data_IF_686524481473
#
_entry.id   IF_686524481473
#
_cell.length_a   1.000
_cell.length_b   1.000
_cell.length_c   1.000
_cell.angle_alpha   90.00
_cell.angle_beta   90.00
_cell.angle_gamma   90.00
#
_symmetry.space_group_name_H-M   'P 1'
#
loop_
_entity.id
_entity.type
_entity.pdbx_description
1 polymer ?
#
# COMPACT_ATOMS: atom_id res chain seq x y z
N UNK A 1 -16.31 -10.27 30.16
CA UNK A 1 -16.85 -9.39 28.95
C UNK A 1 -15.55 -9.59 27.59
N UNK A 2 -15.43 -10.88 27.13
CA UNK A 2 -14.29 -10.52 25.94
C UNK A 2 -14.71 -9.62 25.46
N UNK A 3 -13.40 -8.72 25.54
CA UNK A 3 -12.80 -7.48 24.60
C UNK A 3 -11.78 -8.42 22.92
N UNK A 4 -12.53 -8.56 22.14
CA UNK A 4 -12.20 -9.49 21.07
C UNK A 4 -11.41 -7.94 20.56
N UNK A 5 -10.15 -7.08 20.72
CA UNK A 5 -9.42 -6.23 20.39
C UNK A 5 -9.12 -6.94 18.65
N UNK A 6 -9.36 -6.50 17.74
CA UNK A 6 -8.60 -6.83 16.35
C UNK A 6 -6.70 -6.33 16.01
N UNK A 7 -5.84 -6.94 16.14
CA UNK A 7 -5.23 -6.08 15.48
C UNK A 7 -4.91 -6.01 14.34
N UNK A 8 -4.39 -4.41 14.31
CA UNK A 8 -4.58 -3.57 12.83
C UNK A 8 -2.91 -3.33 13.06
N UNK A 9 -2.94 -4.07 11.65
CA UNK A 9 -1.37 -3.52 10.84
C UNK A 9 -1.42 -2.57 9.89
N UNK A 10 -0.26 -1.81 10.63
CA UNK A 10 0.52 -0.63 9.13
C UNK A 10 0.56 -1.18 7.70
N UNK A 11 0.86 -1.95 7.51
CA UNK A 11 1.31 -3.00 6.65
C UNK A 11 1.92 -4.13 6.76
N UNK A 12 1.43 -5.22 6.53
CA UNK A 12 1.88 -6.43 5.68
C UNK A 12 0.97 -6.79 5.01
N UNK A 13 1.27 -7.42 3.68
CA UNK A 13 1.19 -8.69 2.44
C UNK A 13 1.77 -9.71 3.30
N UNK A 14 0.83 -10.42 3.22
CA UNK A 14 0.61 -12.10 3.95
C UNK A 14 -0.49 -12.98 2.97
N UNK A 15 -0.48 -13.99 2.46
CA UNK A 15 -1.61 -14.17 1.63
C UNK A 15 -2.75 -14.98 2.53
N UNK A 16 -2.60 -14.88 3.62
CA UNK A 16 -3.64 -14.48 4.62
C UNK A 16 -4.27 -13.87 5.81
N UNK A 17 -3.62 -12.73 5.21
CA UNK A 17 -4.17 -11.48 5.55
C UNK A 17 -4.85 -10.54 5.10
N UNK A 18 -5.87 -9.96 5.56
CA UNK A 18 -7.04 -9.30 4.86
C UNK A 18 -7.15 -8.13 5.13
N UNK A 19 -6.79 -7.22 3.78
CA UNK A 19 -6.18 -5.72 3.45
C UNK A 19 -7.41 -4.86 3.61
N UNK A 20 -7.70 -4.26 4.09
CA UNK A 20 -8.64 -2.86 4.49
C UNK A 20 -8.49 -1.51 4.32
N UNK A 21 -8.86 -0.66 2.57
CA UNK A 21 -9.06 1.11 2.59
C UNK A 21 -10.34 0.95 2.69
N UNK A 22 -10.50 2.38 3.51
CA UNK A 22 -11.76 2.74 3.74
C UNK A 22 -12.26 3.78 2.80
N UNK A 23 -13.61 3.56 2.47
CA UNK A 23 -13.94 4.22 1.22
C UNK A 23 -14.30 3.31 0.04
N UNK A 24 -13.35 2.05 -0.09
CA UNK A 24 -13.10 1.37 -1.08
C UNK A 24 -13.59 -0.05 -0.58
N UNK A 25 -13.53 -0.84 0.19
CA UNK A 25 -13.76 -2.07 0.63
C UNK A 25 -14.14 -2.47 1.68
N UNK A 26 -14.33 -2.09 2.51
CA UNK A 26 -14.73 -2.27 4.01
C UNK A 26 -16.16 -2.62 4.74
N UNK A 27 -16.81 -2.68 3.71
CA UNK A 27 -18.18 -3.31 3.55
C UNK A 27 -17.50 -4.81 3.86
N UNK A 28 -16.40 -5.45 3.30
CA UNK A 28 -16.42 -7.00 3.09
C UNK A 28 -15.62 -7.10 4.68
N UNK A 29 -16.17 -6.35 5.43
CA UNK A 29 -14.78 -6.90 6.81
C UNK A 29 -15.80 -7.70 7.74
N UNK A 30 -15.11 -8.69 7.87
CA UNK A 30 -16.24 -9.49 8.86
C UNK A 30 -15.45 -9.15 10.37
N UNK A 31 -16.22 -9.33 11.20
CA UNK A 31 -15.66 -9.23 12.86
C UNK A 31 -15.14 -10.67 13.47
N UNK A 32 -14.90 -11.26 12.57
CA UNK A 32 -14.27 -12.83 13.02
C UNK A 32 -12.69 -12.68 12.71
N UNK A 33 -12.52 -11.25 12.30
CA UNK A 33 -10.96 -11.64 11.57
C UNK A 33 -9.80 -10.83 13.03
N UNK A 34 -9.14 -11.90 13.42
CA UNK A 34 -8.30 -11.01 14.50
C UNK A 34 -7.21 -9.97 14.40
N UNK A 35 -6.55 -10.44 12.89
CA UNK A 35 -5.60 -9.51 12.71
C UNK A 35 -6.30 -9.19 11.31
N UNK A 36 -5.81 -7.69 10.87
CA UNK A 36 -5.76 -7.13 9.85
C UNK A 36 -5.27 -5.91 9.16
N UNK A 37 -4.97 -5.82 8.10
CA UNK A 37 -4.19 -5.14 7.20
C UNK A 37 -4.96 -3.82 6.86
N UNK A 38 -4.36 -2.61 7.19
CA UNK A 38 -4.79 -1.11 6.51
C UNK A 38 -4.39 -0.88 5.27
N UNK A 39 -3.44 -1.83 4.77
CA UNK A 39 -2.62 -1.53 3.59
C UNK A 39 -1.41 0.07 3.56
N UNK A 40 -0.66 0.23 2.72
CA UNK A 40 0.40 1.22 2.47
C UNK A 40 -0.54 2.76 2.13
N UNK A 41 0.09 3.63 2.65
CA UNK A 41 -0.17 4.88 2.46
C UNK A 41 -0.17 4.71 1.08
N UNK A 42 0.67 4.26 -0.11
CA UNK A 42 0.09 4.74 -1.82
C UNK A 42 -1.13 3.74 -1.57
N UNK A 43 -1.23 2.30 -1.04
CA UNK A 43 -2.45 2.13 -1.78
C UNK A 43 -3.62 2.57 -1.48
N UNK A 44 -3.80 3.23 0.04
CA UNK A 44 -4.69 4.36 0.17
C UNK A 44 -5.30 5.27 -1.00
N UNK A 45 -4.31 5.85 -1.39
CA UNK A 45 -4.31 7.18 -1.91
C UNK A 45 -5.16 6.58 -3.09
N UNK A 46 -4.37 5.52 -4.28
CA UNK A 46 -4.84 5.17 -5.35
C UNK A 46 -5.99 4.78 -5.10
N UNK A 47 -5.87 3.59 -4.30
CA UNK A 47 -7.45 3.54 -4.67
C UNK A 47 -8.69 3.71 -4.61
N UNK A 48 -9.10 4.72 -4.02
CA UNK A 48 -9.74 5.81 -3.85
C UNK A 48 -10.22 6.15 -5.25
N UNK A 49 -9.08 6.86 -6.07
CA UNK A 49 -9.11 7.44 -7.18
C UNK A 49 -9.49 6.24 -8.48
N UNK A 50 -9.05 5.10 -8.05
CA UNK A 50 -8.60 4.09 -8.96
C UNK A 50 -10.89 3.14 -9.37
N UNK A 51 -10.92 3.17 -7.73
CA UNK A 51 -12.73 2.98 -7.46
C UNK A 51 -13.75 4.35 -8.39
N UNK A 52 -13.52 5.12 -8.18
CA UNK A 52 -13.93 5.97 -8.71
C UNK A 52 -13.48 5.97 -10.46
N UNK A 53 -12.76 5.99 -10.78
CA UNK A 53 -12.66 5.96 -12.35
C UNK A 53 -13.17 4.96 -12.96
N UNK A 54 -13.08 3.22 -12.39
CA UNK A 54 -13.65 2.19 -12.88
C UNK A 54 -14.56 2.10 -12.98
N UNK A 55 -15.99 2.57 -11.82
CA UNK A 55 -16.82 2.30 -11.67
C UNK A 55 -17.40 3.71 -12.53
N UNK A 56 -16.64 4.41 -13.45
CA UNK A 56 -17.65 5.07 -14.21
C UNK A 56 -17.24 5.04 -15.46
N UNK A 57 -15.97 4.78 -15.74
CA UNK A 57 -15.11 5.11 -17.11
C UNK A 57 -14.67 3.08 -17.78
N UNK A 58 -14.32 2.35 -16.60
CA UNK A 58 -13.79 1.28 -16.53
C UNK A 58 -12.16 1.35 -17.09
N UNK A 59 -11.22 0.72 -16.26
CA UNK A 59 -10.14 0.55 -16.28
C UNK A 59 -9.77 -0.51 -16.99
N UNK A 60 -8.89 -0.30 -18.61
CA UNK A 60 -8.66 -1.50 -18.84
C UNK A 60 -7.12 -2.06 -18.77
N UNK A 61 -6.17 -0.90 -18.92
CA UNK A 61 -5.00 -0.69 -18.58
C UNK A 61 -4.63 0.60 -17.69
N UNK A 62 -3.62 0.60 -16.80
CA UNK A 62 -2.86 1.55 -16.20
C UNK A 62 -1.05 1.46 -15.54
N UNK A 63 -0.49 2.68 -15.59
CA UNK A 63 0.95 2.36 -15.27
C UNK A 63 0.73 3.84 -14.17
N UNK A 64 1.42 3.58 -12.98
CA UNK A 64 1.63 4.53 -11.75
C UNK A 64 2.65 4.92 -11.34
N UNK A 65 3.52 6.06 -11.36
CA UNK A 65 4.37 6.98 -10.52
C UNK A 65 3.51 7.28 -9.39
N UNK A 66 4.58 7.49 -8.62
CA UNK A 66 4.57 8.15 -7.32
C UNK A 66 5.87 9.07 -6.59
N UNK A 67 5.16 10.68 -6.68
CA UNK A 67 6.58 11.50 -6.02
C UNK A 67 6.42 11.21 -4.66
N UNK A 68 7.14 10.73 -4.03
CA UNK A 68 7.03 9.80 -2.57
C UNK A 68 8.16 10.73 -1.48
N UNK A 69 8.33 11.51 -0.36
CA UNK A 69 8.38 12.16 0.37
C UNK A 69 9.64 11.03 0.98
N UNK A 70 10.64 11.53 1.13
CA UNK A 70 11.23 10.25 1.63
C UNK A 70 11.30 9.90 2.93
N UNK A 71 11.84 8.70 3.64
CA UNK A 71 10.83 8.30 5.04
C UNK A 71 12.45 7.52 5.43
N UNK A 72 12.14 7.45 6.65
CA UNK A 72 12.63 6.71 7.91
C UNK A 72 13.70 5.63 7.46
N UNK A 73 13.44 4.68 6.37
CA UNK A 73 13.98 3.17 5.66
C UNK A 73 14.94 4.64 4.61
N UNK A 74 15.06 5.19 4.49
CA UNK A 74 16.33 5.82 3.51
C UNK A 74 17.19 6.16 4.38
N UNK A 75 18.47 6.15 3.84
CA UNK A 75 19.43 6.25 4.37
C UNK A 75 19.78 7.90 4.34
N UNK A 76 20.26 8.80 5.04
CA UNK A 76 21.04 9.75 5.09
C UNK A 76 21.81 10.26 4.42
N UNK A 77 22.79 9.58 4.29
CA UNK A 77 23.97 10.05 4.12
C UNK A 77 24.41 8.50 3.10
N UNK A 78 25.59 8.18 1.90
CA UNK A 78 26.01 7.12 1.20
C UNK A 78 25.94 5.90 2.44
N UNK A 79 25.42 4.82 2.10
CA UNK A 79 25.59 3.52 2.99
C UNK A 79 24.90 2.38 2.24
N UNK A 80 25.28 1.14 2.65
CA UNK A 80 25.76 -0.11 1.93
C UNK A 80 23.99 -0.29 2.56
N UNK A 81 23.35 -0.81 1.44
CA UNK A 81 21.77 -1.22 1.38
C UNK A 81 21.94 -2.84 0.33
N UNK A 82 22.01 -4.26 0.88
CA UNK A 82 22.10 -5.13 -0.28
C UNK A 82 20.65 -4.96 -0.73
N UNK A 83 19.30 -5.28 0.10
CA UNK A 83 18.39 -5.71 -1.24
C UNK A 83 17.68 -4.16 -2.47
N UNK A 84 18.60 -3.00 -1.71
CA UNK A 84 18.50 -1.80 -2.75
C UNK A 84 19.36 -1.11 -2.76
N UNK A 85 20.52 -1.38 -3.07
CA UNK A 85 21.61 -0.30 -3.71
C UNK A 85 20.90 1.16 -4.04
N UNK A 86 20.19 1.53 -4.91
CA UNK A 86 19.73 2.80 -4.86
C UNK A 86 19.23 3.60 -3.87
N UNK A 87 18.50 2.80 -2.97
CA UNK A 87 18.11 3.48 -1.46
C UNK A 87 19.31 3.62 -0.92
N UNK A 88 20.39 3.05 -0.77
CA UNK A 88 21.34 3.07 -0.01
C UNK A 88 22.16 4.51 -0.36
N UNK A 89 21.67 5.45 -1.31
CA UNK A 89 22.66 6.27 -1.72
C UNK A 89 21.49 7.59 -0.42
N UNK A 90 22.53 8.64 0.05
CA UNK A 90 21.65 9.65 0.59
C UNK A 90 20.69 10.26 0.01
N UNK A 91 19.39 10.48 1.41
CA UNK A 91 18.40 10.68 0.71
C UNK A 91 17.49 11.74 0.10
N UNK A 92 18.63 13.25 1.16
CA UNK A 92 18.26 14.30 0.84
C UNK A 92 18.65 15.47 -0.37
N UNK A 93 19.84 14.73 -0.81
CA UNK A 93 20.66 15.33 -2.42
C UNK A 93 19.89 14.51 -3.58
N UNK A 94 18.91 13.44 -3.70
CA UNK A 94 18.93 12.75 -4.85
C UNK A 94 17.28 12.22 -5.03
N UNK A 95 16.97 12.01 -5.97
CA UNK A 95 15.95 11.56 -6.47
C UNK A 95 16.15 9.95 -7.08
N UNK A 96 15.52 8.83 -5.67
CA UNK A 96 15.90 7.40 -5.88
C UNK A 96 14.39 6.85 -6.43
N UNK A 97 14.77 6.54 -7.54
CA UNK A 97 13.96 5.56 -7.97
C UNK A 97 13.69 4.04 -7.41
N UNK A 98 12.42 3.89 -6.83
CA UNK A 98 12.28 2.63 -5.69
C UNK A 98 10.92 1.92 -7.14
N UNK A 99 10.37 0.69 -6.71
CA UNK A 99 9.97 0.01 -6.56
C UNK A 99 8.17 0.28 -5.89
N UNK A 100 7.36 -0.24 -6.21
CA UNK A 100 5.91 -0.29 -4.85
C UNK A 100 5.20 -1.41 -5.43
N UNK A 101 4.20 -1.83 -4.66
CA UNK A 101 3.40 -3.02 -4.97
C UNK A 101 1.62 -2.35 -4.37
N UNK A 102 1.91 -1.36 -4.46
CA UNK A 102 0.57 -0.33 -4.50
C UNK A 102 -0.26 -1.04 -5.96
N UNK A 103 -0.20 -0.63 -6.83
CA UNK A 103 -0.54 -0.71 -8.11
C UNK A 103 -1.36 -2.10 -7.60
N UNK A 104 -0.04 -3.04 -7.98
CA UNK A 104 -0.69 -4.81 -7.65
C UNK A 104 -2.08 -5.01 -6.24
N UNK A 105 -1.82 -4.41 -4.86
CA UNK A 105 -2.65 -4.17 -4.47
C UNK A 105 -4.17 -3.56 -4.65
N UNK A 106 -4.40 -2.75 -5.36
CA UNK A 106 -5.36 -1.84 -5.84
C UNK A 106 -5.84 -2.51 -7.51
N UNK A 107 -5.50 -3.13 -7.69
CA UNK A 107 -5.45 -4.13 -9.05
C UNK A 107 -6.74 -5.03 -8.02
N UNK A 108 -6.18 -5.69 -6.80
CA UNK A 108 -6.90 -6.76 -6.00
C UNK A 108 -8.21 -6.43 -5.96
N UNK A 109 -8.49 -5.36 -5.33
CA UNK A 109 -9.53 -4.38 -4.65
C UNK A 109 -10.63 -4.07 -5.57
N UNK A 110 -10.00 -4.09 -6.27
CA UNK A 110 -11.03 -2.83 -7.93
C UNK A 110 -11.64 -4.08 -9.01
N UNK A 111 -11.00 -4.63 -9.50
CA UNK A 111 -10.88 -5.56 -11.18
C UNK A 111 -11.71 -6.98 -10.33
N UNK A 112 -11.20 -7.25 -9.23
CA UNK A 112 -11.54 -9.26 -8.38
C UNK A 112 -12.51 -8.81 -7.25
N UNK A 113 -13.18 -7.49 -6.93
CA UNK A 113 -14.21 -7.35 -6.52
C UNK A 113 -15.68 -7.55 -6.26
#
# INVERSE_FOLDING_TARGET
MNKFYNLVLKKLSSADISMFVMSVNEDKYIRKETVISTASCTTKCLALFAKIIHEKFGIIEGLITTVHSYIDTLNIVDDSWYENWRAGRGSTPNIIPTSTDAVETVYLFILFS
#
